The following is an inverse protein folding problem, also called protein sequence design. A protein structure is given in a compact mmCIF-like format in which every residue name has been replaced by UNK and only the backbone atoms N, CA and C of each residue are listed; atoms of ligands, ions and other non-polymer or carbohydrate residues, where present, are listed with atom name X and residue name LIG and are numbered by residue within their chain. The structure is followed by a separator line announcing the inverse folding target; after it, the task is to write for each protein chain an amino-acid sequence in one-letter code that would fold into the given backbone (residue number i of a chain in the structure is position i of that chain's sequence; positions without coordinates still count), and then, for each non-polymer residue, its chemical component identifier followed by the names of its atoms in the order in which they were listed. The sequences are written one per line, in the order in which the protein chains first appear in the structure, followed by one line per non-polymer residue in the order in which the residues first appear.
data_IF_285115604683
#
_entry.id   IF_285115604683
#
_cell.length_a   1.000
_cell.length_b   1.000
_cell.length_c   1.000
_cell.angle_alpha   90.00
_cell.angle_beta   90.00
_cell.angle_gamma   90.00
#
_symmetry.space_group_name_H-M   'P 1'
#
loop_
_entity.id
_entity.type
_entity.pdbx_description
1 polymer ?
#
# COMPACT_ATOMS: atom_id res chain seq x y z
N UNK A 1 39.23 -17.22 -21.67
CA UNK A 1 37.86 -17.65 -21.48
C UNK A 1 36.48 -17.55 -22.52
N UNK A 2 36.62 -18.65 -23.01
CA UNK A 2 35.52 -18.44 -23.83
C UNK A 2 34.14 -18.99 -23.38
N UNK A 3 32.73 -18.45 -23.49
CA UNK A 3 32.26 -18.65 -22.63
C UNK A 3 30.95 -19.78 -23.71
N UNK A 4 30.87 -20.73 -22.49
CA UNK A 4 30.32 -22.19 -23.50
C UNK A 4 28.47 -22.06 -23.60
N UNK A 5 28.62 -22.03 -24.89
CA UNK A 5 27.09 -21.85 -25.63
C UNK A 5 26.28 -23.11 -25.39
N UNK A 6 25.50 -22.96 -23.91
CA UNK A 6 24.70 -24.12 -23.63
C UNK A 6 23.31 -24.51 -24.06
N UNK A 7 23.18 -23.40 -25.88
CA UNK A 7 22.43 -24.25 -26.66
C UNK A 7 22.23 -25.24 -27.53
N UNK A 8 21.56 -26.05 -27.32
CA UNK A 8 21.20 -27.38 -28.49
C UNK A 8 21.74 -27.03 -29.71
N UNK A 9 22.21 -28.17 -31.04
CA UNK A 9 22.64 -27.96 -31.81
C UNK A 9 21.34 -27.23 -32.88
N UNK A 10 20.21 -28.13 -32.32
CA UNK A 10 18.89 -27.96 -33.25
C UNK A 10 18.71 -26.37 -33.32
N UNK A 11 18.88 -25.58 -32.19
CA UNK A 11 18.39 -24.07 -31.95
C UNK A 11 19.42 -23.55 -32.42
N UNK A 12 20.32 -23.70 -32.38
CA UNK A 12 21.79 -23.04 -33.32
C UNK A 12 21.21 -23.22 -34.83
N UNK A 13 20.68 -24.18 -35.63
CA UNK A 13 20.42 -24.05 -37.18
C UNK A 13 19.04 -23.79 -37.26
N UNK A 14 18.20 -23.52 -35.97
CA UNK A 14 16.60 -23.12 -36.68
C UNK A 14 16.40 -21.91 -38.00
N UNK A 15 16.03 -21.71 -38.59
CA UNK A 15 15.36 -21.04 -39.29
C UNK A 15 14.14 -20.13 -39.05
N UNK A 16 14.04 -18.87 -38.40
CA UNK A 16 12.68 -18.62 -38.58
C UNK A 16 12.29 -18.48 -39.32
N UNK A 17 10.29 -18.96 -39.46
CA UNK A 17 9.14 -19.08 -40.64
C UNK A 17 9.17 -17.76 -40.83
N UNK A 18 8.39 -17.51 -42.09
CA UNK A 18 8.56 -15.73 -42.76
C UNK A 18 7.23 -15.41 -42.06
N UNK A 19 6.42 -16.46 -41.25
CA UNK A 19 5.39 -15.42 -40.20
C UNK A 19 5.71 -14.89 -38.82
N UNK A 20 6.85 -15.80 -38.19
CA UNK A 20 7.85 -14.76 -37.20
C UNK A 20 8.09 -13.64 -37.44
N UNK A 21 9.55 -13.70 -38.86
CA UNK A 21 9.73 -12.62 -39.45
C UNK A 21 8.91 -11.56 -39.54
N UNK A 22 7.74 -11.53 -39.93
CA UNK A 22 6.51 -10.81 -40.26
C UNK A 22 6.25 -10.06 -39.05
N UNK A 23 5.92 -10.90 -37.85
CA UNK A 23 5.47 -10.25 -36.48
C UNK A 23 6.15 -9.31 -35.86
N UNK A 24 7.96 -10.01 -36.23
CA UNK A 24 8.89 -9.03 -35.76
C UNK A 24 9.44 -7.72 -36.31
N UNK A 25 8.45 -7.35 -37.09
CA UNK A 25 8.39 -6.14 -37.87
C UNK A 25 7.09 -5.23 -37.12
N UNK A 26 8.11 -3.86 -36.53
CA UNK A 26 7.59 -3.26 -35.91
C UNK A 26 6.54 -2.68 -36.40
N UNK A 27 5.04 -2.78 -35.71
CA UNK A 27 3.50 -2.26 -36.20
C UNK A 27 4.20 -0.31 -36.63
N UNK A 28 4.27 -0.04 -37.74
CA UNK A 28 4.27 1.05 -38.34
C UNK A 28 2.64 1.78 -38.27
N UNK A 29 2.28 2.31 -36.64
CA UNK A 29 1.22 3.53 -36.68
C UNK A 29 2.06 3.83 -37.96
N UNK A 30 0.65 4.24 -38.92
CA UNK A 30 0.91 5.75 -39.11
C UNK A 30 0.36 6.57 -38.34
N UNK A 31 1.81 7.44 -37.68
CA UNK A 31 0.95 8.42 -37.00
C UNK A 31 0.25 9.76 -37.70
N UNK A 32 -0.97 9.67 -37.75
CA UNK A 32 -1.28 11.22 -38.37
C UNK A 32 -0.73 12.16 -37.17
N UNK A 33 0.09 12.40 -37.03
CA UNK A 33 0.83 13.71 -37.07
C UNK A 33 -0.25 14.92 -36.93
N UNK A 34 -1.09 14.93 -36.25
CA UNK A 34 -2.14 16.18 -35.60
C UNK A 34 -1.26 16.12 -34.06
N UNK A 35 -0.52 17.38 -34.12
CA UNK A 35 0.30 17.48 -32.91
C UNK A 35 1.45 16.15 -32.44
N UNK A 36 2.13 17.08 -31.16
CA UNK A 36 3.29 16.25 -30.56
C UNK A 36 3.99 15.49 -31.15
N UNK A 37 4.94 15.95 -31.73
CA UNK A 37 6.68 15.17 -31.47
C UNK A 37 7.64 15.76 -30.40
N UNK A 38 7.73 14.88 -29.75
CA UNK A 38 8.83 14.78 -28.50
C UNK A 38 9.49 13.35 -28.39
N UNK A 39 11.20 13.20 -29.01
CA UNK A 39 12.04 13.67 -28.31
C UNK A 39 13.07 13.44 -28.61
N UNK A 40 14.30 14.32 -28.92
CA UNK A 40 15.61 13.92 -28.97
C UNK A 40 16.42 13.85 -30.35
N UNK A 41 16.84 15.11 -30.14
CA UNK A 41 18.04 15.36 -30.55
C UNK A 41 18.30 16.78 -31.18
N UNK A 42 19.40 17.57 -30.11
CA UNK A 42 19.84 19.16 -30.44
C UNK A 42 19.32 19.94 -30.75
N UNK A 43 17.33 19.83 -30.93
CA UNK A 43 16.90 21.32 -31.69
C UNK A 43 16.69 22.29 -30.59
N UNK A 44 17.03 23.82 -30.83
CA UNK A 44 17.08 24.82 -30.08
C UNK A 44 15.18 25.07 -30.53
N UNK A 45 14.45 25.09 -29.44
CA UNK A 45 13.16 24.36 -28.96
C UNK A 45 12.66 25.80 -29.46
N UNK A 46 12.45 26.19 -30.75
CA UNK A 46 12.03 27.98 -31.06
C UNK A 46 10.37 27.14 -30.55
N UNK A 47 10.31 27.49 -29.29
CA UNK A 47 8.61 27.65 -29.29
C UNK A 47 8.19 28.78 -29.93
N UNK A 48 6.82 28.83 -30.65
CA UNK A 48 6.64 29.61 -31.30
C UNK A 48 6.04 30.54 -30.10
N UNK A 49 6.47 31.73 -29.87
CA UNK A 49 6.05 32.95 -29.44
C UNK A 49 4.48 32.76 -29.55
N UNK A 50 3.86 32.01 -29.52
CA UNK A 50 2.14 32.03 -29.76
C UNK A 50 1.96 33.21 -29.01
N UNK A 51 1.05 34.03 -28.94
CA UNK A 51 0.31 35.25 -28.31
C UNK A 51 -0.92 34.46 -28.02
N UNK A 52 -1.46 33.96 -26.32
CA UNK A 52 -1.97 33.15 -25.71
C UNK A 52 -3.56 34.16 -26.43
N UNK A 53 -4.74 32.74 -26.74
CA UNK A 53 -6.11 33.71 -27.37
C UNK A 53 -6.82 34.97 -25.79
N UNK A 54 -7.56 35.28 -26.23
CA UNK A 54 -8.44 36.51 -25.37
C UNK A 54 -8.78 35.38 -23.32
N UNK A 55 -9.22 34.49 -24.69
CA UNK A 55 -9.67 33.34 -23.59
C UNK A 55 -8.92 32.83 -23.14
N UNK A 56 -7.55 32.15 -23.41
CA UNK A 56 -6.77 31.69 -22.50
C UNK A 56 -6.00 32.75 -21.49
N UNK A 57 -5.96 33.52 -22.04
CA UNK A 57 -5.76 34.78 -20.64
C UNK A 57 -6.61 34.90 -19.45
N UNK A 58 -8.06 35.17 -20.04
CA UNK A 58 -9.57 35.08 -19.04
C UNK A 58 -9.31 34.27 -18.12
N UNK A 59 -9.29 32.55 -18.96
CA UNK A 59 -8.61 31.35 -18.09
C UNK A 59 -7.66 31.31 -17.04
N UNK A 60 -6.91 32.21 -17.68
CA UNK A 60 -5.48 32.20 -16.67
C UNK A 60 -5.53 33.00 -15.52
N UNK A 61 -6.70 34.10 -15.73
CA UNK A 61 -6.59 35.29 -14.75
C UNK A 61 -7.13 34.15 -13.49
N UNK A 62 -6.82 33.88 -12.09
CA UNK A 62 -7.20 34.04 -10.95
C UNK A 62 -8.81 34.36 -10.54
N UNK A 63 -9.46 33.34 -10.13
CA UNK A 63 -10.94 33.91 -9.92
C UNK A 63 -10.59 35.34 -8.58
N UNK A 64 -11.36 35.64 -8.71
CA UNK A 64 -11.96 37.03 -7.53
C UNK A 64 -12.36 36.53 -6.86
N UNK A 65 -11.80 36.83 -5.21
CA UNK A 65 -12.28 36.36 -4.07
C UNK A 65 -13.61 36.88 -3.86
N UNK A 66 -14.77 36.70 -3.18
CA UNK A 66 -16.19 36.24 -2.39
C UNK A 66 -15.82 37.56 -1.71
N UNK A 67 -16.58 38.64 -1.65
CA UNK A 67 -16.55 40.02 -0.83
C UNK A 67 -16.34 39.18 0.86
N UNK A 68 -17.31 38.21 1.35
CA UNK A 68 -17.39 37.22 2.44
C UNK A 68 -16.45 36.02 2.78
N UNK A 69 -15.62 36.02 2.14
CA UNK A 69 -14.67 34.83 1.95
C UNK A 69 -13.76 34.96 2.78
N UNK A 70 -14.20 34.82 4.62
CA UNK A 70 -12.95 34.99 5.26
C UNK A 70 -11.61 33.62 4.67
N UNK A 71 -10.47 34.42 4.72
CA UNK A 71 -9.28 33.79 4.39
C UNK A 71 -8.80 32.65 5.59
N UNK A 72 -8.31 31.93 5.09
CA UNK A 72 -7.59 30.69 6.33
C UNK A 72 -6.79 31.38 7.33
N UNK A 73 -7.06 31.01 8.23
CA UNK A 73 -6.80 31.54 9.78
C UNK A 73 -5.08 30.95 10.01
N UNK A 74 -3.84 32.05 10.03
CA UNK A 74 -2.40 31.72 9.86
C UNK A 74 -2.37 30.50 10.87
N UNK A 75 -1.53 29.81 10.56
CA UNK A 75 -0.92 28.28 11.39
C UNK A 75 -0.03 28.44 12.38
N UNK A 76 0.60 29.44 13.00
CA UNK A 76 0.69 30.45 14.04
C UNK A 76 0.21 31.41 14.47
N UNK A 77 -1.11 31.16 15.36
CA UNK A 77 -1.36 32.09 16.45
C UNK A 77 -0.94 32.52 17.56
N UNK A 78 -0.56 33.70 17.78
CA UNK A 78 -0.02 34.33 19.49
C UNK A 78 -1.08 33.67 20.45
N UNK A 79 -0.08 32.70 20.81
CA UNK A 79 -0.94 32.38 22.59
C UNK A 79 -0.63 33.15 23.68
N UNK A 80 -1.89 33.42 24.24
CA UNK A 80 -1.42 34.45 25.43
C UNK A 80 -0.28 33.97 26.45
N UNK A 81 0.26 34.64 27.43
CA UNK A 81 1.04 34.46 27.83
C UNK A 81 0.86 33.69 29.62
N UNK A 82 -0.19 33.76 30.05
CA UNK A 82 -1.39 33.35 30.94
C UNK A 82 -1.25 31.75 30.55
N UNK A 83 -1.96 31.69 29.21
CA UNK A 83 -2.09 30.09 29.14
C UNK A 83 -1.12 29.53 28.47
N UNK A 84 0.32 30.08 28.46
CA UNK A 84 1.51 29.41 28.56
C UNK A 84 2.16 28.68 29.83
N UNK A 85 1.38 29.66 30.96
CA UNK A 85 2.37 29.88 32.19
C UNK A 85 1.15 28.83 33.12
N UNK A 86 -0.08 28.70 32.48
CA UNK A 86 -1.38 27.89 33.51
C UNK A 86 -0.93 26.26 33.73
N UNK A 87 -1.27 25.74 34.65
CA UNK A 87 -1.58 24.29 34.79
C UNK A 87 -2.26 23.99 35.03
N UNK A 88 -2.45 22.91 34.98
CA UNK A 88 -3.37 21.58 34.71
C UNK A 88 -3.78 21.65 36.27
N UNK A 89 -5.53 21.47 35.74
CA UNK A 89 -6.23 21.69 37.56
C UNK A 89 -5.87 20.03 38.26
N UNK A 90 -6.15 20.68 39.60
CA UNK A 90 -6.82 19.47 40.46
C UNK A 90 -7.30 18.13 39.83
N UNK A 91 -8.45 18.55 39.57
CA UNK A 91 -9.37 17.13 38.87
C UNK A 91 -8.41 16.50 37.13
N UNK A 92 -8.13 17.46 36.50
CA UNK A 92 -6.99 17.01 35.33
C UNK A 92 -5.45 16.15 36.20
N UNK A 93 -5.07 16.73 36.81
CA UNK A 93 -4.06 16.22 37.44
C UNK A 93 -4.67 14.22 37.97
N UNK A 94 -5.29 14.24 38.44
CA UNK A 94 -6.81 12.87 38.69
C UNK A 94 -6.83 12.42 37.80
N UNK A 95 -7.15 13.05 37.16
CA UNK A 95 -7.68 12.11 35.64
C UNK A 95 -6.40 11.60 34.86
N UNK A 96 -5.44 12.23 34.87
CA UNK A 96 -4.47 11.89 33.92
C UNK A 96 -3.87 10.67 34.24
N UNK A 97 -4.04 10.12 35.69
CA UNK A 97 -3.46 8.89 36.08
C UNK A 97 -3.97 7.88 35.46
N UNK A 98 -3.06 6.80 34.76
CA UNK A 98 -3.19 5.76 34.31
C UNK A 98 -4.15 4.71 35.38
N UNK A 99 -5.25 4.24 35.37
CA UNK A 99 -5.93 3.19 35.75
C UNK A 99 -5.04 2.39 36.10
N UNK A 100 -4.18 1.29 37.11
CA UNK A 100 -3.99 0.49 37.43
C UNK A 100 -4.68 -0.73 37.34
N UNK A 101 -4.69 -1.85 37.01
CA UNK A 101 -4.97 -3.37 36.75
C UNK A 101 -4.39 -3.85 37.36
N UNK A 102 -4.61 -4.81 38.38
CA UNK A 102 -3.95 -5.76 38.59
C UNK A 102 -3.63 -6.53 37.37
N UNK A 103 -2.95 -7.57 37.27
CA UNK A 103 -2.49 -8.15 35.98
C UNK A 103 -3.64 -9.85 36.42
N UNK A 104 -4.72 -9.89 35.60
CA UNK A 104 -5.37 -10.75 35.86
C UNK A 104 -4.81 -11.99 35.73
N UNK A 105 -3.75 -12.40 35.39
CA UNK A 105 -2.56 -12.92 35.24
C UNK A 105 -1.46 -13.43 35.73
N UNK A 106 -1.44 -12.56 37.18
CA UNK A 106 0.15 -12.31 37.99
C UNK A 106 0.00 -14.02 38.37
N UNK A 107 -0.99 -14.96 38.75
CA UNK A 107 -0.63 -15.93 39.55
C UNK A 107 -1.10 -17.14 38.25
N UNK A 108 -1.80 -17.09 36.82
CA UNK A 108 -1.89 -17.86 35.51
C UNK A 108 -0.70 -18.83 35.12
N UNK A 109 -1.32 -20.00 35.69
CA UNK A 109 -0.04 -20.87 35.00
C UNK A 109 -0.96 -21.65 34.01
N UNK A 110 -0.42 -21.20 32.48
CA UNK A 110 -0.95 -21.67 31.49
C UNK A 110 -0.85 -23.74 31.42
N UNK A 111 -0.28 -24.36 32.04
CA UNK A 111 -0.51 -25.66 32.08
C UNK A 111 -1.42 -25.96 33.47
N UNK A 112 -1.57 -25.18 34.34
CA UNK A 112 -2.72 -25.56 35.77
C UNK A 112 -3.62 -26.18 34.88
N UNK A 113 -3.98 -27.26 35.30
CA UNK A 113 -5.44 -28.47 35.50
C UNK A 113 -6.12 -28.46 36.36
N UNK A 114 -7.69 -27.78 36.45
CA UNK A 114 -8.45 -27.71 37.11
C UNK A 114 -8.24 -28.98 37.81
N UNK A 115 -8.73 -29.64 39.71
CA UNK A 115 -9.28 -30.69 39.56
C UNK A 115 -10.44 -31.51 38.99
N UNK A 116 -10.92 -31.00 39.03
CA UNK A 116 -12.53 -31.39 38.15
C UNK A 116 -12.04 -32.10 36.84
N UNK A 117 -11.21 -31.09 35.39
CA UNK A 117 -10.93 -31.46 34.58
C UNK A 117 -9.78 -32.92 34.76
N UNK A 118 -9.08 -33.34 35.73
CA UNK A 118 -8.22 -34.70 36.18
C UNK A 118 -9.22 -35.81 36.41
N UNK A 119 -10.51 -35.21 36.89
CA UNK A 119 -11.27 -36.20 37.42
C UNK A 119 -12.33 -36.33 36.55
N UNK A 120 -12.79 -35.46 35.27
CA UNK A 120 -13.48 -36.04 34.21
C UNK A 120 -13.09 -37.39 33.69
N UNK A 121 -14.22 -38.38 34.00
CA UNK A 121 -14.07 -39.22 33.22
C UNK A 121 -14.95 -39.49 31.59
N UNK A 122 -14.50 -39.52 30.40
CA UNK A 122 -15.18 -39.71 29.17
C UNK A 122 -16.40 -40.53 29.14
N UNK A 123 -17.29 -39.85 28.27
CA UNK A 123 -18.50 -40.91 27.79
C UNK A 123 -18.07 -41.79 26.92
N UNK A 124 -19.15 -42.87 27.46
CA UNK A 124 -19.27 -44.27 26.28
C UNK A 124 -18.81 -43.98 25.17
N UNK A 125 -19.49 -43.39 24.53
CA UNK A 125 -19.26 -42.42 23.10
C UNK A 125 -17.71 -42.14 22.85
N UNK A 126 -17.21 -41.71 23.48
CA UNK A 126 -16.07 -40.63 23.26
C UNK A 126 -14.98 -41.78 23.59
N UNK A 127 -15.32 -42.67 24.30
CA UNK A 127 -14.17 -44.01 24.45
C UNK A 127 -14.59 -45.03 22.70
N UNK A 128 -15.76 -45.21 22.86
CA UNK A 128 -16.05 -45.56 21.09
C UNK A 128 -15.54 -45.38 20.52
N UNK A 129 -15.47 -43.44 20.10
CA UNK A 129 -14.72 -42.92 18.96
C UNK A 129 -13.08 -43.23 19.10
N UNK A 130 -12.73 -43.18 20.36
CA UNK A 130 -11.08 -43.08 20.74
C UNK A 130 -10.69 -44.46 19.82
N UNK A 131 -11.62 -45.60 19.61
CA UNK A 131 -10.96 -46.68 18.92
C UNK A 131 -10.60 -46.35 17.51
N UNK A 132 -9.46 -47.17 16.89
CA UNK A 132 -9.27 -47.10 15.65
C UNK A 132 -10.65 -47.59 14.58
N UNK A 133 -10.81 -46.77 13.85
CA UNK A 133 -11.65 -47.21 12.71
C UNK A 133 -11.02 -48.88 11.98
N UNK A 134 -12.24 -49.74 12.19
CA UNK A 134 -11.94 -50.83 11.67
C UNK A 134 -10.95 -50.83 10.70
N UNK A 135 -11.49 -50.62 9.17
CA UNK A 135 -10.58 -50.45 8.25
C UNK A 135 -8.87 -49.86 8.56
N UNK A 136 -8.85 -49.03 9.45
CA UNK A 136 -6.99 -48.80 9.75
C UNK A 136 -6.67 -49.65 10.61
N UNK A 137 -7.34 -50.52 11.39
CA UNK A 137 -6.49 -51.74 12.31
C UNK A 137 -6.10 -52.91 11.54
N UNK A 138 -4.46 -52.79 11.22
CA UNK A 138 -3.93 -53.85 10.41
C UNK A 138 -3.92 -54.95 11.10
N UNK A 139 -3.85 -56.32 10.35
CA UNK A 139 -4.05 -57.64 11.09
C UNK A 139 -2.41 -58.37 11.20
#
# INVERSE_FOLDING_TARGET
MPLKNHFCVAVQTVRASPRICQLAQPKRMKMMLNGFSAESSGHTVTVPTATPSPRLLQLASPKQVHPQHALDRPVSWPIPNHILKTSASERLRLLARPKTRQALFEAYDPYSVSPAARAATASPRLLELSLPLPRKCKT
#
